data_IF_658210093337
#
_entry.id   IF_658210093337
#
_cell.length_a   1.000
_cell.length_b   1.000
_cell.length_c   1.000
_cell.angle_alpha   90.00
_cell.angle_beta   90.00
_cell.angle_gamma   90.00
#
_symmetry.space_group_name_H-M   'P 1'
#
loop_
_entity.id
_entity.type
_entity.pdbx_description
1 polymer ?
#
# COMPACT_ATOMS: atom_id res chain seq x y z
N UNK A 1 -32.25 -28.56 -11.77
CA UNK A 1 -31.29 -27.63 -11.12
C UNK A 1 -30.06 -28.82 -11.40
N UNK A 2 -29.40 -27.85 -12.87
CA UNK A 2 -28.01 -28.70 -12.77
C UNK A 2 -26.77 -28.82 -12.71
N UNK A 3 -26.12 -29.39 -12.23
CA UNK A 3 -25.09 -30.12 -11.43
C UNK A 3 -23.42 -29.23 -12.36
N UNK A 4 -24.34 -28.99 -13.23
CA UNK A 4 -23.10 -28.18 -14.10
C UNK A 4 -23.00 -26.53 -13.61
N UNK A 5 -23.88 -25.95 -12.92
CA UNK A 5 -23.98 -24.83 -12.25
C UNK A 5 -23.03 -24.84 -11.40
N UNK A 6 -23.01 -26.00 -9.90
CA UNK A 6 -22.38 -25.75 -9.03
C UNK A 6 -20.82 -26.15 -9.38
N UNK A 7 -20.35 -26.81 -10.29
CA UNK A 7 -19.23 -27.67 -10.72
C UNK A 7 -18.32 -26.17 -11.10
N UNK A 8 -19.13 -25.30 -12.17
CA UNK A 8 -19.16 -23.96 -12.85
C UNK A 8 -18.55 -22.67 -11.50
N UNK A 9 -19.33 -22.61 -10.06
CA UNK A 9 -19.55 -21.64 -9.34
C UNK A 9 -17.67 -22.11 -8.27
N UNK A 10 -17.48 -23.33 -8.64
CA UNK A 10 -16.65 -24.35 -7.14
C UNK A 10 -15.25 -23.83 -8.15
N UNK A 11 -14.86 -23.80 -9.93
CA UNK A 11 -13.98 -23.55 -10.77
C UNK A 11 -14.00 -21.99 -9.77
N UNK A 12 -14.96 -21.55 -10.13
CA UNK A 12 -14.81 -19.73 -10.41
C UNK A 12 -13.91 -19.67 -8.74
N UNK A 13 -14.58 -19.82 -7.90
CA UNK A 13 -13.97 -19.95 -6.30
C UNK A 13 -12.71 -20.01 -6.21
N UNK A 14 -12.10 -21.56 -6.52
CA UNK A 14 -10.85 -21.86 -6.68
C UNK A 14 -10.34 -20.91 -7.70
N UNK A 15 -10.34 -20.82 -8.77
CA UNK A 15 -9.30 -19.54 -9.30
C UNK A 15 -9.36 -18.47 -8.77
N UNK A 16 -10.97 -17.91 -8.26
CA UNK A 16 -10.13 -16.15 -7.58
C UNK A 16 -9.38 -16.79 -6.20
N UNK A 17 -9.33 -17.41 -5.83
CA UNK A 17 -8.60 -18.02 -4.68
C UNK A 17 -6.93 -18.28 -4.76
N UNK A 18 -6.85 -18.86 -6.17
CA UNK A 18 -5.42 -18.84 -7.07
C UNK A 18 -4.92 -17.55 -6.98
N UNK A 19 -6.14 -16.85 -7.75
CA UNK A 19 -5.53 -15.52 -8.30
C UNK A 19 -5.27 -14.44 -6.67
N UNK A 20 -6.17 -14.39 -6.09
CA UNK A 20 -5.67 -13.89 -4.63
C UNK A 20 -4.23 -14.53 -4.03
N UNK A 21 -4.00 -15.39 -3.92
CA UNK A 21 -3.24 -15.90 -3.60
C UNK A 21 -2.09 -14.87 -4.11
N UNK A 22 -2.18 -15.09 -5.12
CA UNK A 22 -0.78 -14.60 -6.33
C UNK A 22 -0.57 -13.61 -6.02
N UNK A 23 -1.57 -12.31 -5.91
CA UNK A 23 -1.93 -11.27 -5.67
C UNK A 23 -1.13 -10.51 -4.58
N UNK A 24 -1.74 -11.62 -3.25
CA UNK A 24 -0.54 -11.62 -1.91
C UNK A 24 0.82 -11.40 -2.04
N UNK A 25 0.78 -12.62 -2.53
CA UNK A 25 2.64 -12.86 -2.52
C UNK A 25 3.27 -11.73 -3.21
N UNK A 26 3.06 -10.69 -4.40
CA UNK A 26 3.53 -9.67 -4.98
C UNK A 26 3.48 -8.93 -4.02
N UNK A 27 2.43 -8.30 -3.05
CA UNK A 27 2.60 -7.63 -1.96
C UNK A 27 3.33 -7.97 -0.71
N UNK A 28 3.85 -8.92 -0.58
CA UNK A 28 4.75 -9.60 0.16
C UNK A 28 6.35 -9.08 -0.23
N UNK A 29 6.66 -9.74 -1.50
CA UNK A 29 7.62 -9.42 -2.10
C UNK A 29 8.09 -8.30 -2.19
N UNK A 30 7.22 -6.96 -2.37
CA UNK A 30 7.33 -5.95 -2.39
C UNK A 30 7.94 -5.48 -1.25
N UNK A 31 6.84 -5.60 0.31
CA UNK A 31 6.99 -5.50 1.73
C UNK A 31 8.65 -5.93 1.73
N UNK A 32 8.81 -6.95 1.54
CA UNK A 32 10.13 -7.74 1.60
C UNK A 32 11.13 -7.34 1.48
N UNK A 33 11.28 -6.92 -0.05
CA UNK A 33 12.45 -5.68 -0.95
C UNK A 33 12.33 -4.44 -0.38
N UNK A 34 11.94 -3.74 0.46
CA UNK A 34 11.15 -2.46 0.62
C UNK A 34 12.59 -2.74 2.54
N UNK A 35 12.06 -4.14 2.81
CA UNK A 35 12.94 -3.94 4.41
C UNK A 35 14.44 -4.01 4.18
N UNK A 36 14.71 -5.03 3.26
CA UNK A 36 16.00 -5.55 2.41
C UNK A 36 16.77 -4.06 2.51
N UNK A 37 16.07 -2.92 1.71
CA UNK A 37 17.09 -1.98 1.07
C UNK A 37 17.05 -1.14 2.07
N UNK A 38 15.79 -1.34 3.64
CA UNK A 38 15.92 -0.48 4.78
C UNK A 38 17.06 -0.95 5.49
N UNK A 39 17.79 -2.26 5.04
CA UNK A 39 19.24 -2.66 5.78
C UNK A 39 20.23 -2.20 5.65
N UNK A 40 20.26 -1.81 4.34
CA UNK A 40 21.36 -0.83 3.80
C UNK A 40 21.23 0.11 3.60
N UNK A 41 20.08 0.87 4.33
CA UNK A 41 20.06 2.53 3.92
C UNK A 41 19.78 2.87 4.96
N UNK A 42 20.89 3.79 6.07
CA UNK A 42 20.68 4.49 7.40
C UNK A 42 20.20 5.32 7.04
N UNK A 43 19.84 6.39 6.17
CA UNK A 43 18.63 7.95 5.95
C UNK A 43 17.49 7.34 5.90
N UNK A 44 16.68 8.52 7.10
CA UNK A 44 15.53 7.78 7.22
C UNK A 44 14.44 8.95 5.78
N UNK A 45 15.02 9.99 5.28
CA UNK A 45 14.48 10.35 4.11
C UNK A 45 14.31 9.59 3.12
N UNK A 46 15.83 8.78 2.74
CA UNK A 46 15.84 8.07 1.69
C UNK A 46 14.83 6.42 1.97
N UNK A 47 15.04 5.91 3.13
CA UNK A 47 14.18 5.22 3.17
C UNK A 47 12.43 5.66 2.87
N UNK A 48 11.80 6.81 3.49
CA UNK A 48 10.84 6.91 3.13
C UNK A 48 10.39 7.37 1.90
N UNK A 49 11.62 7.36 0.95
CA UNK A 49 11.41 8.29 -0.70
C UNK A 49 11.78 6.63 -1.65
N UNK A 50 12.06 5.74 -0.83
CA UNK A 50 12.40 4.64 -1.02
C UNK A 50 10.82 4.02 -1.33
N UNK A 51 10.40 4.15 0.34
CA UNK A 51 8.80 3.37 0.45
C UNK A 51 7.71 4.20 -0.36
N UNK A 52 7.91 5.36 -0.43
CA UNK A 52 7.13 6.25 -1.56
C UNK A 52 6.89 5.82 -3.54
N UNK A 53 8.63 5.69 -3.53
CA UNK A 53 8.61 5.10 -5.21
C UNK A 53 8.00 3.94 -5.25
N UNK A 54 7.95 2.46 -4.57
CA UNK A 54 7.69 1.37 -4.62
C UNK A 54 6.09 1.38 -4.71
N UNK A 55 5.38 1.83 -3.41
CA UNK A 55 3.88 2.37 -3.55
C UNK A 55 3.47 3.14 -4.65
N UNK A 56 4.37 4.14 -5.40
CA UNK A 56 3.41 4.58 -6.35
C UNK A 56 3.59 3.74 -7.55
N UNK A 57 4.87 3.18 -7.62
CA UNK A 57 4.64 2.59 -9.06
C UNK A 57 4.14 0.70 -9.62
N UNK A 58 4.29 0.57 -7.78
CA UNK A 58 3.67 -1.08 -7.76
C UNK A 58 2.02 -1.08 -7.59
N UNK A 59 1.60 -0.09 -6.80
CA UNK A 59 0.00 -0.01 -5.83
C UNK A 59 -1.11 0.89 -6.11
N UNK A 60 -0.37 2.15 -6.28
CA UNK A 60 -1.40 3.44 -7.26
C UNK A 60 -0.42 4.50 -7.50
N UNK A 61 -0.79 5.13 -8.66
CA UNK A 61 0.00 6.40 -8.91
C UNK A 61 -0.01 7.49 -8.18
N UNK A 62 -1.40 7.61 -7.21
CA UNK A 62 -2.17 8.62 -6.46
C UNK A 62 -1.99 8.12 -5.41
N UNK A 63 -0.54 9.08 -4.68
CA UNK A 63 0.02 8.77 -3.51
C UNK A 63 0.81 10.03 -2.59
N UNK A 64 0.24 10.90 -1.64
CA UNK A 64 0.97 11.56 -0.73
C UNK A 64 1.76 10.89 0.74
N UNK A 65 2.88 11.24 0.64
CA UNK A 65 3.87 10.91 1.56
C UNK A 65 4.18 12.35 2.75
N UNK A 66 3.69 12.67 3.57
CA UNK A 66 4.28 13.75 4.23
C UNK A 66 5.31 13.05 5.47
N UNK A 67 6.42 13.75 5.91
CA UNK A 67 6.69 12.98 7.44
C UNK A 67 8.00 14.84 8.10
N UNK A 68 7.67 15.22 8.82
CA UNK A 68 8.33 16.85 9.28
C UNK A 68 7.92 17.48 8.30
N UNK A 69 9.46 18.01 7.82
CA UNK A 69 9.11 18.44 6.57
C UNK A 69 9.14 17.93 4.85
N UNK A 70 9.60 16.50 4.88
CA UNK A 70 9.65 15.87 3.62
C UNK A 70 7.78 15.48 3.27
N UNK A 71 7.69 15.80 1.96
CA UNK A 71 6.73 16.17 0.95
C UNK A 71 6.82 15.54 0.60
N UNK A 72 6.27 14.17 -0.35
CA UNK A 72 6.73 13.09 -1.68
C UNK A 72 5.01 12.94 -2.25
N UNK A 73 4.59 13.87 -3.52
CA UNK A 73 3.26 13.70 -3.86
C UNK A 73 3.55 13.34 -5.09
N UNK A 74 2.56 12.67 -5.36
CA UNK A 74 2.07 12.83 -7.30
C UNK A 74 0.71 13.61 -7.88
N UNK A 75 0.09 14.09 -6.64
CA UNK A 75 -0.53 14.76 -6.83
C UNK A 75 -0.48 16.45 -6.88
N UNK A 76 -1.09 17.58 -7.71
CA UNK A 76 -0.88 18.63 -7.79
C UNK A 76 -1.61 19.11 -6.71
N UNK A 77 -1.13 19.93 -5.96
CA UNK A 77 -1.25 20.75 -4.40
C UNK A 77 -2.84 20.96 -4.75
N UNK A 78 -3.85 20.62 -4.17
CA UNK A 78 -5.31 20.72 -4.46
C UNK A 78 -5.68 19.92 -5.44
N UNK A 79 -5.60 18.77 -5.91
CA UNK A 79 -6.60 17.80 -6.53
C UNK A 79 -7.05 16.75 -5.39
N UNK A 80 -8.18 16.83 -5.25
CA UNK A 80 -9.09 15.92 -4.69
C UNK A 80 -8.89 14.43 -5.12
N UNK A 81 -8.34 13.38 -4.18
CA UNK A 81 -7.95 12.10 -4.38
C UNK A 81 -9.33 11.47 -5.04
N UNK A 82 -9.15 10.73 -6.62
CA UNK A 82 -10.52 10.60 -7.49
C UNK A 82 -10.70 8.66 -7.23
N UNK A 83 -9.87 8.04 -6.35
CA UNK A 83 -9.85 6.61 -6.36
C UNK A 83 -11.24 6.29 -5.59
N UNK A 84 -11.69 5.51 -5.93
CA UNK A 84 -12.89 4.43 -5.21
C UNK A 84 -12.62 3.86 -3.83
N UNK A 85 -11.41 3.97 -3.47
CA UNK A 85 -11.02 3.36 -2.37
C UNK A 85 -9.83 4.34 -1.75
N UNK A 86 -10.22 4.69 -0.75
CA UNK A 86 -8.93 6.04 0.06
C UNK A 86 -8.24 5.30 1.17
N UNK A 87 -7.20 5.36 1.24
CA UNK A 87 -6.34 5.41 2.42
C UNK A 87 -5.66 5.98 2.80
N UNK A 88 -5.71 6.54 4.55
CA UNK A 88 -5.16 8.03 4.76
C UNK A 88 -4.72 6.91 6.63
N UNK A 89 -3.84 7.19 6.54
CA UNK A 89 -2.86 6.63 7.66
C UNK A 89 -1.76 7.63 8.41
N UNK A 90 -1.78 8.27 9.71
CA UNK A 90 -0.55 9.20 10.35
C UNK A 90 0.36 8.42 10.68
N UNK A 91 1.49 8.92 10.48
CA UNK A 91 2.88 8.63 10.80
C UNK A 91 3.50 9.17 11.73
N UNK A 92 3.95 8.59 12.89
CA UNK A 92 4.08 9.15 14.24
C UNK A 92 5.71 8.76 14.22
N UNK A 93 6.97 9.82 14.60
CA UNK A 93 8.06 9.54 14.79
C UNK A 93 8.52 9.72 16.43
N UNK A 94 9.72 9.39 16.77
CA UNK A 94 10.30 8.94 17.87
C UNK A 94 10.50 10.90 18.99
N UNK A 95 10.75 11.61 17.66
CA UNK A 95 11.07 13.01 18.05
C UNK A 95 9.86 13.81 18.32
N UNK A 96 8.64 13.37 18.16
CA UNK A 96 7.39 14.21 17.79
C UNK A 96 7.38 14.82 16.90
N UNK A 97 8.40 14.76 15.53
CA UNK A 97 7.71 14.68 14.11
C UNK A 97 6.33 13.72 13.91
N UNK A 98 5.45 14.37 12.97
CA UNK A 98 4.87 13.35 12.56
C UNK A 98 4.26 13.71 11.21
N UNK A 99 3.59 13.25 10.53
CA UNK A 99 2.78 12.88 9.26
C UNK A 99 2.17 12.00 8.44
N UNK A 100 1.64 11.76 7.23
CA UNK A 100 0.42 10.99 6.92
C UNK A 100 1.00 10.45 5.50
N UNK A 101 0.50 9.00 5.46
CA UNK A 101 -0.16 8.66 3.99
C UNK A 101 -0.77 8.11 3.85
N UNK A 102 -1.09 8.86 2.08
CA UNK A 102 -2.35 9.19 1.73
C UNK A 102 -2.20 8.73 0.36
N UNK A 103 -3.33 8.14 0.05
CA UNK A 103 -3.63 7.13 -1.24
C UNK A 103 -4.75 7.15 -1.55
N UNK A 104 -4.99 6.59 -3.22
CA UNK A 104 -6.26 6.70 -3.50
C UNK A 104 -5.92 5.44 -4.82
N UNK A 105 -7.12 4.78 -5.03
CA UNK A 105 -7.07 3.40 -5.68
C UNK A 105 -8.75 3.26 -6.40
N UNK A 106 -8.09 2.63 -7.20
CA UNK A 106 -9.56 2.12 -8.18
C UNK A 106 -9.44 0.47 -8.73
N UNK A 107 -9.78 0.02 -8.26
CA UNK A 107 -9.80 -1.75 -8.21
C UNK A 107 -9.72 -1.91 -10.27
N UNK A 108 -9.51 -2.95 -10.80
CA UNK A 108 -8.24 -3.94 -10.23
C UNK A 108 -6.70 -3.44 -10.12
N UNK A 109 -6.96 -1.82 -10.37
CA UNK A 109 -5.10 -1.87 -10.59
C UNK A 109 -4.28 -2.10 -11.27
N UNK A 110 -2.89 -1.89 -10.99
CA UNK A 110 -2.11 -2.57 -11.64
C UNK A 110 -1.74 -4.07 -11.14
N UNK A 111 -2.17 -3.89 -9.75
CA UNK A 111 -1.36 -5.86 -9.08
C UNK A 111 -3.19 -6.53 -9.35
N UNK A 112 -3.87 -5.96 -9.56
CA UNK A 112 -5.48 -6.93 -10.04
C UNK A 112 -5.84 -6.90 -8.50
N UNK A 113 -5.79 -6.06 -7.75
CA UNK A 113 -6.25 -6.35 -6.28
C UNK A 113 -7.39 -6.15 -5.68
N UNK A 114 -7.96 -6.29 -4.74
CA UNK A 114 -9.51 -6.21 -4.76
C UNK A 114 -8.64 -4.74 -3.72
N UNK A 115 -10.07 -4.09 -3.52
CA UNK A 115 -10.26 -2.71 -2.48
C UNK A 115 -10.00 -2.46 -1.62
N UNK A 116 -10.16 -4.26 -0.48
CA UNK A 116 -9.64 -4.55 0.75
C UNK A 116 -8.51 -5.27 0.46
N UNK A 117 -7.88 -6.45 -0.22
CA UNK A 117 -6.64 -6.03 -0.66
C UNK A 117 -5.75 -5.43 -0.89
N UNK A 118 -6.21 -4.08 -1.42
CA UNK A 118 -5.47 -3.28 -1.55
C UNK A 118 -5.01 -2.55 -0.38
N UNK A 119 -6.32 -2.28 0.55
CA UNK A 119 -6.10 -1.50 1.64
C UNK A 119 -5.12 -2.28 2.70
N UNK A 120 -5.19 -3.37 2.56
CA UNK A 120 -4.77 -4.33 3.84
C UNK A 120 -2.76 -4.18 3.27
N UNK A 121 -2.78 -4.25 1.97
CA UNK A 121 -1.28 -4.05 1.63
C UNK A 121 -0.91 -2.88 2.04
N UNK A 122 -1.28 -1.78 1.55
CA UNK A 122 -1.40 -0.53 2.26
C UNK A 122 -0.93 -0.19 3.63
N UNK A 123 -1.64 -0.71 4.65
CA UNK A 123 -1.62 -0.69 5.77
C UNK A 123 -0.11 -1.55 6.20
N UNK A 124 0.30 -2.45 5.47
CA UNK A 124 1.48 -3.55 5.60
C UNK A 124 2.93 -2.34 5.25
N UNK A 125 2.26 -1.76 3.99
CA UNK A 125 3.22 -0.70 3.45
C UNK A 125 3.66 0.48 4.39
N UNK A 126 2.53 1.34 5.23
CA UNK A 126 2.27 2.68 6.00
C UNK A 126 3.00 1.90 7.06
N UNK A 127 2.65 0.84 7.36
CA UNK A 127 3.18 -0.08 8.59
C UNK A 127 5.60 0.06 8.96
N UNK A 128 5.76 -0.33 7.17
CA UNK A 128 7.10 -0.47 6.99
C UNK A 128 7.76 0.61 6.82
N UNK A 129 6.95 1.77 6.28
CA UNK A 129 7.26 2.94 5.81
C UNK A 129 7.37 3.90 7.35
N UNK A 130 6.81 3.87 8.54
CA UNK A 130 6.88 4.34 9.66
C UNK A 130 7.85 3.77 10.31
N UNK A 131 8.39 2.43 10.57
CA UNK A 131 9.51 1.80 10.91
C UNK A 131 10.83 2.46 10.11
N UNK A 132 10.54 2.39 8.57
CA UNK A 132 11.63 3.13 8.20
C UNK A 132 12.23 4.97 8.77
N UNK A 133 11.29 5.61 9.23
CA UNK A 133 11.34 6.77 10.01
C UNK A 133 11.60 6.63 11.24
N UNK A 134 11.69 5.36 11.87
CA UNK A 134 11.89 5.05 13.41
C UNK A 134 10.91 5.04 14.06
N UNK A 135 9.72 4.82 13.45
CA UNK A 135 8.05 5.32 14.02
C UNK A 135 7.38 4.53 14.35
N UNK A 136 6.02 4.88 14.56
CA UNK A 136 4.68 3.94 14.03
C UNK A 136 3.62 4.81 13.18
N UNK A 137 2.46 3.79 12.85
CA UNK A 137 1.29 4.29 12.00
C UNK A 137 0.24 3.92 12.92
N UNK A 138 -0.54 4.70 12.79
CA UNK A 138 -2.12 4.79 12.99
C UNK A 138 -3.03 5.13 12.23
N UNK A 139 -4.04 4.27 11.75
CA UNK A 139 -4.96 4.31 10.82
C UNK A 139 -6.50 4.64 11.59
N UNK A 140 -7.50 5.18 10.88
CA UNK A 140 -8.99 5.23 11.28
C UNK A 140 -8.86 3.88 11.01
N UNK A 141 -10.33 3.20 11.52
CA UNK A 141 -10.81 2.29 11.67
C UNK A 141 -11.64 2.21 10.27
#
# INVERSE_FOLDING_TARGET
MSTHAQTERKFSVALESIQSKRRIERAMEAANALLDRYAAEPDRVQRLTLAHELIRRNFTPEITLTFGDLTLSTGTPGSEFTGEFIFDCKLNGPDGTSGSLVAAYTAPGSLGLTGPEWLSAMRLLAGIAALGAGGWMTCPR
#
